data_IF_502030950316
#
_entry.id   IF_502030950316
#
_cell.length_a   1.000
_cell.length_b   1.000
_cell.length_c   1.000
_cell.angle_alpha   90.00
_cell.angle_beta   90.00
_cell.angle_gamma   90.00
#
_symmetry.space_group_name_H-M   'P 1'
#
loop_
_entity.id
_entity.type
_entity.pdbx_description
1 polymer ?
#
# COMPACT_ATOMS: atom_id res chain seq x y z
N UNK A 1 -23.17 -37.10 16.96
CA UNK A 1 -22.68 -36.05 15.37
C UNK A 1 -22.04 -37.18 14.79
N UNK A 2 -22.39 -37.40 13.13
CA UNK A 2 -21.80 -38.25 12.32
C UNK A 2 -21.20 -37.42 11.47
N UNK A 3 -19.47 -37.34 11.98
CA UNK A 3 -18.76 -36.82 11.07
C UNK A 3 -18.65 -37.09 9.51
N UNK A 4 -18.98 -36.68 7.98
CA UNK A 4 -18.82 -37.10 7.17
C UNK A 4 -17.32 -36.74 6.23
N UNK A 5 -16.87 -38.01 6.00
CA UNK A 5 -15.61 -38.54 5.58
C UNK A 5 -16.09 -37.72 4.33
N UNK A 6 -15.07 -36.85 3.63
CA UNK A 6 -15.71 -36.29 1.78
C UNK A 6 -15.21 -37.45 0.87
N UNK A 7 -16.21 -38.16 0.80
CA UNK A 7 -15.56 -39.48 -0.57
C UNK A 7 -15.20 -38.97 -1.99
N UNK A 8 -14.87 -37.27 -1.99
CA UNK A 8 -14.29 -36.66 -3.31
C UNK A 8 -13.24 -36.63 -3.73
N UNK A 9 -12.30 -37.31 -4.48
CA UNK A 9 -11.46 -37.65 -4.72
C UNK A 9 -11.55 -36.13 -6.06
N UNK A 10 -10.81 -35.12 -5.50
CA UNK A 10 -10.33 -33.93 -6.30
C UNK A 10 -9.66 -34.41 -7.36
N UNK A 11 -9.51 -34.06 -8.74
CA UNK A 11 -8.70 -34.47 -9.60
C UNK A 11 -7.50 -33.28 -9.53
N UNK A 12 -6.26 -33.51 -10.54
CA UNK A 12 -4.68 -32.80 -10.32
C UNK A 12 -5.42 -31.27 -10.60
N UNK A 13 -5.88 -31.47 -11.52
CA UNK A 13 -6.41 -29.69 -12.16
C UNK A 13 -7.30 -29.26 -11.02
N UNK A 14 -8.05 -29.79 -10.13
CA UNK A 14 -8.75 -29.12 -9.56
C UNK A 14 -8.17 -28.55 -8.34
N UNK A 15 -7.46 -29.54 -7.95
CA UNK A 15 -6.29 -28.82 -6.97
C UNK A 15 -5.76 -28.06 -6.72
N UNK A 16 -4.93 -28.09 -8.07
CA UNK A 16 -4.30 -26.62 -8.74
C UNK A 16 -4.61 -25.30 -8.91
N UNK A 17 -6.25 -25.56 -8.98
CA UNK A 17 -6.70 -24.42 -9.43
C UNK A 17 -7.67 -24.11 -7.74
N UNK A 18 -7.34 -24.91 -7.07
CA UNK A 18 -7.95 -24.28 -6.01
C UNK A 18 -7.05 -23.24 -4.72
N UNK A 19 -5.81 -23.04 -4.93
CA UNK A 19 -5.27 -22.84 -4.39
C UNK A 19 -4.31 -21.06 -4.91
N UNK A 20 -5.04 -21.02 -6.47
CA UNK A 20 -5.27 -19.83 -6.94
C UNK A 20 -6.15 -19.24 -7.19
N UNK A 21 -6.54 -17.92 -5.97
CA UNK A 21 -7.49 -16.77 -6.43
C UNK A 21 -7.65 -15.93 -7.61
N UNK A 22 -7.82 -16.33 -8.51
CA UNK A 22 -8.49 -16.17 -10.14
C UNK A 22 -9.43 -16.94 -10.86
N UNK A 23 -10.77 -16.01 -10.29
CA UNK A 23 -11.79 -16.26 -10.98
C UNK A 23 -11.52 -16.33 -12.50
N UNK A 24 -12.03 -17.50 -13.50
CA UNK A 24 -12.41 -17.10 -14.47
C UNK A 24 -13.25 -18.16 -15.38
N UNK A 25 -14.62 -18.31 -15.64
CA UNK A 25 -15.55 -18.26 -15.70
C UNK A 25 -16.78 -18.99 -15.68
N UNK A 26 -17.29 -19.65 -14.75
CA UNK A 26 -18.79 -20.04 -15.08
C UNK A 26 -19.82 -19.45 -15.10
N UNK A 27 -20.90 -19.05 -16.00
CA UNK A 27 -21.94 -18.37 -16.60
C UNK A 27 -22.65 -17.54 -15.29
N UNK A 28 -22.61 -16.59 -16.45
CA UNK A 28 -22.82 -15.08 -14.98
C UNK A 28 -23.84 -15.08 -14.38
N UNK A 29 -24.20 -14.52 -13.12
CA UNK A 29 -24.96 -13.74 -12.80
C UNK A 29 -24.55 -12.78 -13.56
N UNK A 30 -26.14 -11.38 -12.80
CA UNK A 30 -26.10 -9.94 -13.92
C UNK A 30 -24.48 -9.41 -13.12
N UNK A 31 -23.85 -8.27 -13.65
CA UNK A 31 -23.34 -7.32 -13.64
C UNK A 31 -23.26 -6.73 -12.14
N UNK A 32 -22.89 -7.07 -10.62
CA UNK A 32 -22.58 -6.49 -9.49
C UNK A 32 -21.83 -5.78 -10.11
N UNK A 33 -22.81 -4.11 -9.85
CA UNK A 33 -21.76 -2.91 -10.63
C UNK A 33 -20.49 -3.33 -9.29
N UNK A 34 -19.17 -3.45 -9.70
CA UNK A 34 -18.11 -2.97 -8.92
C UNK A 34 -18.33 -1.76 -8.20
N UNK A 35 -18.60 -1.54 -7.02
CA UNK A 35 -17.98 -0.18 -6.39
C UNK A 35 -17.57 0.87 -7.13
N UNK A 36 -17.59 1.67 -7.86
CA UNK A 36 -17.09 2.45 -8.53
C UNK A 36 -16.16 3.16 -7.73
N UNK A 37 -14.64 2.69 -7.74
CA UNK A 37 -13.75 3.00 -7.20
C UNK A 37 -13.21 4.44 -7.37
N UNK A 38 -13.41 4.70 -6.39
CA UNK A 38 -13.10 6.49 -5.91
C UNK A 38 -11.86 6.90 -6.96
N UNK A 39 -12.24 7.26 -8.23
CA UNK A 39 -11.00 7.58 -9.17
C UNK A 39 -10.16 8.77 -8.28
N UNK A 40 -9.00 7.75 -8.05
CA UNK A 40 -7.54 8.63 -7.57
C UNK A 40 -7.81 10.18 -7.86
N UNK A 41 -7.73 11.21 -7.43
CA UNK A 41 -7.51 12.75 -8.32
C UNK A 41 -5.97 13.17 -8.13
N UNK A 42 -5.09 11.96 -8.15
CA UNK A 42 -3.50 12.17 -7.72
C UNK A 42 -3.09 10.90 -8.58
N UNK A 43 -1.67 11.47 -9.21
CA UNK A 43 -0.84 10.79 -10.06
C UNK A 43 0.23 10.38 -9.01
N UNK A 44 -0.01 8.62 -9.26
CA UNK A 44 1.09 8.13 -8.09
C UNK A 44 2.90 8.49 -8.54
N UNK A 45 3.42 8.38 -7.95
CA UNK A 45 4.57 8.76 -8.42
C UNK A 45 5.76 7.40 -7.56
N UNK A 46 6.86 7.05 -8.64
CA UNK A 46 7.95 5.86 -7.83
C UNK A 46 8.91 6.86 -7.02
N UNK A 47 9.69 6.77 -6.64
CA UNK A 47 10.64 7.30 -5.83
C UNK A 47 11.66 6.24 -5.31
N UNK A 48 12.88 6.32 -5.45
CA UNK A 48 14.23 5.35 -4.54
C UNK A 48 14.63 6.15 -3.68
N UNK A 49 15.07 5.12 -2.58
CA UNK A 49 15.33 5.68 -1.27
C UNK A 49 16.12 5.00 -1.11
N UNK A 50 16.98 4.78 0.49
CA UNK A 50 17.98 4.04 0.73
C UNK A 50 17.14 3.26 1.80
N UNK A 51 17.73 1.97 2.54
CA UNK A 51 17.07 1.44 3.27
C UNK A 51 16.78 2.27 4.33
N UNK A 52 17.87 3.23 5.18
CA UNK A 52 18.14 4.01 5.68
C UNK A 52 17.23 5.21 6.19
N UNK A 53 16.59 5.80 4.56
CA UNK A 53 15.50 6.67 4.49
C UNK A 53 14.55 6.29 5.48
N UNK A 54 14.00 4.88 4.21
CA UNK A 54 12.75 4.26 4.77
C UNK A 54 12.74 4.19 6.46
N UNK A 55 13.91 3.04 7.13
CA UNK A 55 13.88 2.79 8.46
C UNK A 55 13.53 4.76 9.25
N UNK A 56 14.03 6.02 8.64
CA UNK A 56 13.81 6.94 9.70
C UNK A 56 12.30 7.43 9.02
N UNK A 57 11.71 7.25 8.12
CA UNK A 57 10.26 7.21 7.91
C UNK A 57 9.69 6.92 8.69
N UNK A 58 9.58 5.35 8.90
CA UNK A 58 8.58 4.58 9.85
C UNK A 58 9.09 4.88 10.83
N UNK A 59 10.61 5.05 11.82
CA UNK A 59 10.29 5.86 12.93
C UNK A 59 9.68 6.85 13.44
N UNK A 60 9.70 7.82 12.65
CA UNK A 60 8.52 9.02 12.80
C UNK A 60 6.60 8.41 12.86
N UNK A 61 6.69 7.64 11.67
CA UNK A 61 5.47 6.96 12.02
C UNK A 61 5.29 6.67 13.15
N UNK A 62 6.15 5.46 13.89
CA UNK A 62 6.13 5.05 15.19
C UNK A 62 5.84 5.76 16.07
N UNK A 63 6.61 7.03 16.30
CA UNK A 63 6.58 8.11 16.90
C UNK A 63 5.39 8.94 16.85
N UNK A 64 4.91 9.27 15.96
CA UNK A 64 3.78 9.61 15.87
C UNK A 64 2.66 9.10 16.43
N UNK A 65 2.06 7.53 16.30
CA UNK A 65 1.43 6.82 16.78
C UNK A 65 1.28 6.65 18.44
N UNK A 66 2.45 6.83 18.92
CA UNK A 66 2.69 6.51 20.17
C UNK A 66 2.39 7.95 21.04
N UNK A 67 1.99 9.18 20.17
CA UNK A 67 1.57 10.03 20.72
C UNK A 67 0.07 10.21 20.23
N UNK A 68 -0.24 9.35 20.08
CA UNK A 68 -1.79 9.20 19.54
C UNK A 68 -2.58 9.64 18.08
N UNK A 69 -1.40 9.76 17.23
CA UNK A 69 -1.85 10.34 16.23
C UNK A 69 -1.41 9.02 14.81
N UNK A 70 -2.63 8.50 14.73
CA UNK A 70 -3.12 7.34 13.89
C UNK A 70 -3.24 7.48 12.69
N UNK A 71 -3.30 6.12 11.81
CA UNK A 71 -3.32 6.28 9.78
C UNK A 71 -2.50 6.99 9.57
N UNK A 72 -1.01 7.67 9.67
CA UNK A 72 -0.24 8.44 9.13
C UNK A 72 0.68 6.87 7.84
N UNK A 73 0.67 7.78 6.93
CA UNK A 73 1.33 7.07 5.70
C UNK A 73 2.82 7.85 5.85
N UNK A 74 3.62 6.89 4.80
CA UNK A 74 4.49 7.04 4.62
C UNK A 74 4.34 8.21 3.82
N UNK A 75 3.57 8.35 2.52
CA UNK A 75 3.31 9.28 1.82
C UNK A 75 2.55 10.61 2.69
N UNK A 76 2.68 11.06 3.71
CA UNK A 76 1.51 12.03 4.56
C UNK A 76 3.42 12.09 5.19
N UNK A 77 4.09 11.55 5.44
CA UNK A 77 5.48 12.15 6.09
C UNK A 77 6.62 13.12 4.93
N UNK A 78 6.27 11.98 3.52
CA UNK A 78 6.92 12.75 2.47
C UNK A 78 6.42 14.31 1.82
N UNK A 79 5.16 14.10 2.31
CA UNK A 79 4.38 15.91 1.91
C UNK A 79 4.77 16.74 2.79
N UNK A 80 4.68 16.23 3.95
CA UNK A 80 5.05 17.35 5.52
C UNK A 80 7.00 17.57 4.89
N UNK A 81 7.39 16.91 4.51
CA UNK A 81 8.84 17.13 4.21
C UNK A 81 8.84 18.15 3.19
N UNK A 82 8.70 17.78 2.26
CA UNK A 82 8.29 18.60 0.87
C UNK A 82 8.14 19.82 1.36
N UNK A 83 6.62 20.11 1.59
CA UNK A 83 6.08 20.80 2.55
C UNK A 83 7.02 22.00 3.54
N UNK A 84 8.09 21.53 4.21
CA UNK A 84 8.30 21.95 5.11
C UNK A 84 10.07 22.79 4.34
N UNK A 85 10.34 21.95 2.78
CA UNK A 85 11.53 22.59 1.99
C UNK A 85 10.74 23.75 1.59
N UNK A 86 9.34 24.24 1.01
CA UNK A 86 8.61 25.25 0.54
C UNK A 86 9.02 26.63 1.88
N UNK A 87 8.42 26.08 2.43
CA UNK A 87 9.01 27.19 3.84
C UNK A 87 10.73 27.86 3.67
N UNK A 88 11.23 27.26 3.08
CA UNK A 88 12.60 27.46 3.06
C UNK A 88 13.25 28.57 2.16
N UNK A 89 13.94 29.92 2.65
CA UNK A 89 14.72 30.54 1.67
C UNK A 89 15.97 30.33 0.74
N UNK A 90 15.46 30.74 -0.33
CA UNK A 90 16.73 29.93 -1.74
C UNK A 90 17.97 29.47 -0.92
N UNK A 91 18.85 30.30 0.11
CA UNK A 91 19.53 30.42 0.05
C UNK A 91 19.90 29.47 1.43
N UNK A 92 19.01 28.97 1.71
CA UNK A 92 18.97 27.61 3.06
C UNK A 92 18.73 26.14 2.17
N UNK A 93 18.37 26.12 0.87
CA UNK A 93 17.95 25.30 0.13
C UNK A 93 19.40 25.20 -0.46
N UNK A 94 19.62 26.10 -0.92
CA UNK A 94 21.05 25.75 -1.71
C UNK A 94 22.15 25.19 -0.57
N UNK A 95 22.05 25.54 0.60
CA UNK A 95 23.13 24.87 1.65
C UNK A 95 22.62 23.64 2.35
N UNK A 96 21.45 23.19 2.11
CA UNK A 96 21.16 21.92 1.84
C UNK A 96 21.57 21.11 1.11
N UNK A 97 21.70 21.23 -0.40
CA UNK A 97 22.05 20.73 -1.24
C UNK A 97 23.54 20.44 -1.61
N UNK A 98 24.13 21.39 -0.95
CA UNK A 98 25.77 21.16 -0.60
C UNK A 98 26.17 20.72 0.23
N UNK A 99 25.44 19.86 1.07
CA UNK A 99 25.82 18.90 2.08
C UNK A 99 25.20 17.52 1.67
N UNK A 100 24.50 16.84 0.30
CA UNK A 100 24.42 15.78 -0.30
C UNK A 100 25.65 15.21 -0.74
#
# INVERSE_FOLDING_TARGET
MKKRTPTHRMSEDEFINSATSHTLPVAAPAPEAKPAGRKRTYKAISVSLTDNHIEAIDEVIVQAARNGIVRITRSDIIKLAIDGLAEKSEAQLLALLKKL
#
